data_IF_365294511904
#
_entry.id   IF_365294511904
#
_cell.length_a   1.000
_cell.length_b   1.000
_cell.length_c   1.000
_cell.angle_alpha   90.00
_cell.angle_beta   90.00
_cell.angle_gamma   90.00
#
_symmetry.space_group_name_H-M   'P 1'
#
loop_
_entity.id
_entity.type
_entity.pdbx_description
1 polymer ?
#
# COMPACT_ATOMS: atom_id res chain seq x y z
N UNK A 1 -20.79 -6.37 3.37
CA UNK A 1 -19.90 -5.50 2.66
C UNK A 1 -19.98 -3.91 4.48
N UNK A 2 -19.18 -4.40 5.34
CA UNK A 2 -19.31 -4.38 6.62
C UNK A 2 -18.84 -2.70 7.09
N UNK A 3 -18.42 -2.03 5.73
CA UNK A 3 -17.69 -0.84 5.77
C UNK A 3 -18.32 0.75 5.81
N UNK A 4 -19.46 0.53 6.01
CA UNK A 4 -20.05 1.35 5.56
C UNK A 4 -20.32 2.51 6.59
N UNK A 5 -21.08 1.56 8.04
CA UNK A 5 -20.81 2.77 9.29
C UNK A 5 -19.45 3.34 8.71
N UNK A 6 -18.52 2.63 9.24
CA UNK A 6 -17.16 3.75 9.45
C UNK A 6 -16.68 4.83 8.35
N UNK A 7 -16.87 4.23 7.47
CA UNK A 7 -16.95 5.23 6.17
C UNK A 7 -17.85 6.74 5.87
N UNK A 8 -18.87 6.54 6.72
CA UNK A 8 -19.97 7.19 6.82
C UNK A 8 -19.87 8.13 7.85
N UNK A 9 -18.72 7.91 9.20
CA UNK A 9 -18.17 8.36 10.17
C UNK A 9 -17.27 9.12 9.29
N UNK A 10 -16.60 8.69 9.05
CA UNK A 10 -15.45 9.59 8.28
C UNK A 10 -15.87 10.49 8.02
N UNK A 11 -16.63 10.29 6.98
CA UNK A 11 -17.20 11.49 5.77
C UNK A 11 -18.00 12.76 7.02
N UNK A 12 -18.86 12.10 7.56
CA UNK A 12 -20.26 13.13 8.56
C UNK A 12 -19.01 13.72 9.31
N UNK A 13 -18.07 13.68 9.90
CA UNK A 13 -17.11 14.39 10.77
C UNK A 13 -16.08 15.02 10.40
N UNK A 14 -16.29 14.76 8.84
CA UNK A 14 -14.80 15.81 7.51
C UNK A 14 -16.14 16.80 6.49
N UNK A 15 -17.38 16.71 7.15
CA UNK A 15 -18.41 17.02 6.01
C UNK A 15 -18.23 18.47 5.57
N UNK A 16 -17.69 19.18 5.95
CA UNK A 16 -17.14 20.46 5.45
C UNK A 16 -16.21 20.66 4.53
N UNK A 17 -15.12 19.63 5.00
CA UNK A 17 -13.82 19.49 4.42
C UNK A 17 -14.07 18.50 2.63
N UNK A 18 -14.63 17.67 2.92
CA UNK A 18 -15.10 16.65 1.78
C UNK A 18 -15.44 17.52 0.70
N UNK A 19 -15.71 18.57 -0.02
CA UNK A 19 -15.75 18.94 -0.70
C UNK A 19 -14.55 19.29 -1.04
N UNK A 20 -14.13 20.40 -0.77
CA UNK A 20 -12.89 20.77 -1.10
C UNK A 20 -12.03 19.62 -1.31
N UNK A 21 -11.45 18.71 -0.20
CA UNK A 21 -10.68 17.38 -0.39
C UNK A 21 -11.08 16.79 -1.98
N UNK A 22 -12.17 16.62 -2.02
CA UNK A 22 -12.72 15.60 -3.50
C UNK A 22 -12.53 16.91 -4.68
N UNK A 23 -12.57 17.83 -4.50
CA UNK A 23 -12.35 19.17 -6.05
C UNK A 23 -10.80 19.41 -6.06
N UNK A 24 -10.14 19.46 -4.77
CA UNK A 24 -8.63 19.61 -4.93
C UNK A 24 -8.28 17.94 -5.42
N UNK A 25 -8.64 16.96 -4.91
CA UNK A 25 -8.47 15.54 -5.78
C UNK A 25 -8.50 15.28 -7.18
N UNK A 26 -9.47 15.85 -7.39
CA UNK A 26 -9.98 15.95 -8.84
C UNK A 26 -8.92 16.64 -9.94
N UNK A 27 -9.25 17.99 -9.33
CA UNK A 27 -8.18 18.83 -10.04
C UNK A 27 -6.58 18.10 -10.28
N UNK A 28 -5.97 17.30 -9.22
CA UNK A 28 -4.59 17.24 -9.19
C UNK A 28 -4.56 15.66 -10.25
N UNK A 29 -5.84 15.08 -10.62
CA UNK A 29 -6.10 13.89 -10.74
C UNK A 29 -6.20 13.80 -12.50
N UNK A 30 -6.66 15.40 -13.05
CA UNK A 30 -6.68 15.94 -13.91
C UNK A 30 -5.55 16.34 -14.38
N UNK A 31 -4.37 16.86 -13.89
CA UNK A 31 -3.08 17.72 -13.73
C UNK A 31 -1.92 17.34 -12.97
N UNK A 32 -2.30 15.87 -13.20
CA UNK A 32 -0.68 14.95 -12.53
C UNK A 32 0.89 15.33 -13.18
N UNK A 33 0.97 16.05 -14.78
CA UNK A 33 2.07 16.41 -14.78
C UNK A 33 2.56 17.05 -14.39
N UNK A 34 1.32 18.29 -14.32
CA UNK A 34 1.84 19.91 -13.82
C UNK A 34 2.25 19.71 -12.15
N UNK A 35 2.02 18.49 -11.19
CA UNK A 35 2.07 19.05 -10.37
C UNK A 35 3.61 17.82 -9.39
N UNK A 36 4.13 17.99 -8.73
CA UNK A 36 5.17 17.05 -8.20
C UNK A 36 4.44 15.73 -7.37
N UNK A 37 5.42 14.63 -8.13
CA UNK A 37 4.51 13.41 -6.47
C UNK A 37 4.56 13.97 -5.62
N UNK A 38 5.59 14.49 -4.82
CA UNK A 38 5.17 14.87 -3.26
C UNK A 38 4.46 15.51 -3.04
N UNK A 39 3.46 16.64 -4.03
CA UNK A 39 2.51 17.54 -3.50
C UNK A 39 1.15 16.71 -3.67
N UNK A 40 1.37 15.67 -4.94
CA UNK A 40 0.02 15.23 -4.84
C UNK A 40 0.20 14.12 -4.09
N UNK A 41 1.12 13.69 -3.25
CA UNK A 41 0.81 12.17 -2.39
C UNK A 41 1.24 13.35 -1.17
N UNK A 42 1.75 14.60 -0.50
CA UNK A 42 1.08 15.61 0.54
C UNK A 42 -0.62 15.02 0.52
N UNK A 43 -1.02 15.50 -0.47
CA UNK A 43 -2.94 15.83 -0.55
C UNK A 43 -3.47 14.31 -0.03
N UNK A 44 -2.88 13.25 -0.60
CA UNK A 44 -3.37 11.84 -0.31
C UNK A 44 -3.15 11.43 1.35
N UNK A 45 -2.35 11.88 1.97
CA UNK A 45 -1.76 11.56 2.95
C UNK A 45 -2.97 12.66 4.14
N UNK A 46 -2.80 14.14 3.54
CA UNK A 46 -3.48 14.76 4.56
C UNK A 46 -5.03 14.42 4.48
N UNK A 47 -5.75 13.77 3.03
CA UNK A 47 -7.08 13.41 3.12
C UNK A 47 -7.25 11.96 4.16
N UNK A 48 -5.90 11.44 4.05
CA UNK A 48 -6.24 10.10 4.85
C UNK A 48 -6.14 10.05 6.38
N UNK A 49 -5.13 11.06 6.62
CA UNK A 49 -4.90 11.27 8.29
C UNK A 49 -6.23 12.12 8.48
N UNK A 50 -7.21 13.04 7.97
CA UNK A 50 -8.38 13.17 8.14
C UNK A 50 -9.74 12.01 8.59
N UNK A 51 -9.25 11.26 7.21
CA UNK A 51 -10.01 10.27 7.33
C UNK A 51 -10.17 9.06 8.72
N UNK A 52 -8.84 8.89 8.82
CA UNK A 52 -8.28 8.03 10.32
C UNK A 52 -8.75 9.03 11.30
N UNK A 53 -8.73 10.50 11.93
CA UNK A 53 -9.35 10.48 12.84
C UNK A 53 -11.18 11.16 13.02
N UNK A 54 -11.34 11.18 11.86
CA UNK A 54 -12.90 10.82 11.80
C UNK A 54 -13.13 9.72 11.88
N UNK A 55 -12.74 8.87 11.43
CA UNK A 55 -13.46 7.40 11.45
C UNK A 55 -12.42 6.26 13.16
N UNK A 56 -12.39 7.37 13.91
CA UNK A 56 -11.72 6.49 15.10
C UNK A 56 -10.31 5.57 14.80
N UNK A 57 -9.38 5.64 13.87
CA UNK A 57 -8.68 4.91 13.42
C UNK A 57 -6.89 5.88 13.74
N UNK A 58 -5.92 4.96 14.50
CA UNK A 58 -4.91 4.90 14.70
C UNK A 58 -4.05 4.55 14.28
N UNK A 59 -2.96 4.78 13.50
CA UNK A 59 -2.13 4.21 13.18
C UNK A 59 -1.01 4.30 13.62
N UNK A 60 -0.17 3.26 14.51
CA UNK A 60 1.15 3.19 15.08
C UNK A 60 2.02 2.58 13.71
N UNK A 61 3.25 3.24 13.97
CA UNK A 61 4.10 2.77 12.70
C UNK A 61 5.20 2.92 13.05
N UNK A 62 6.17 1.80 12.69
CA UNK A 62 7.68 1.55 13.29
C UNK A 62 8.22 1.42 12.17
N UNK A 63 9.47 1.02 12.43
CA UNK A 63 10.99 0.88 11.33
C UNK A 63 10.91 1.99 10.05
N UNK A 64 10.43 2.84 10.22
CA UNK A 64 10.54 4.18 9.13
C UNK A 64 11.86 4.48 8.48
N UNK A 65 12.94 4.28 9.71
CA UNK A 65 14.14 4.51 9.42
C UNK A 65 14.82 3.64 8.27
N UNK A 66 14.03 2.35 8.26
CA UNK A 66 14.45 1.29 7.71
C UNK A 66 13.71 1.80 5.84
N UNK A 67 13.14 2.72 5.73
CA UNK A 67 12.88 3.54 4.60
C UNK A 67 14.01 4.18 4.09
N UNK A 68 14.61 3.59 2.92
CA UNK A 68 15.87 4.17 1.71
C UNK A 68 15.21 6.19 1.52
N UNK A 69 16.18 6.94 2.21
CA UNK A 69 15.87 8.08 1.80
C UNK A 69 16.38 8.62 0.60
N UNK A 70 17.00 7.83 -0.16
CA UNK A 70 17.22 8.12 -2.04
C UNK A 70 17.07 7.07 -2.62
N UNK A 71 16.88 7.63 -3.83
CA UNK A 71 16.41 6.11 -5.08
C UNK A 71 14.59 5.28 -5.27
N UNK A 72 14.63 4.30 -5.82
CA UNK A 72 13.72 3.71 -5.93
C UNK A 72 14.15 3.01 -5.04
N UNK A 73 12.69 2.26 -4.36
CA UNK A 73 12.32 0.82 -4.17
C UNK A 73 10.76 0.58 -3.99
N UNK A 74 10.97 -0.92 -3.60
CA UNK A 74 9.52 -1.86 -3.88
C UNK A 74 9.10 -1.90 -2.30
N UNK A 75 7.90 -1.60 -1.63
CA UNK A 75 7.26 -2.50 -0.83
C UNK A 75 6.51 -3.59 -1.17
N UNK A 76 6.39 -4.51 -0.64
CA UNK A 76 6.00 -6.06 -0.17
C UNK A 76 4.80 -6.10 0.79
N UNK A 77 3.78 -6.26 1.60
CA UNK A 77 2.86 -6.08 2.37
C UNK A 77 2.40 -7.02 2.46
N UNK A 78 2.10 -7.78 3.61
CA UNK A 78 0.45 -8.52 3.89
C UNK A 78 -0.38 -8.31 3.44
N UNK A 79 -1.28 -8.51 2.75
CA UNK A 79 -2.85 -7.91 2.31
C UNK A 79 -4.03 -8.27 2.81
N UNK A 80 -4.62 -7.72 4.13
CA UNK A 80 -5.50 -8.18 4.60
C UNK A 80 -6.99 -7.89 4.01
N UNK A 81 -7.00 -5.84 3.99
CA UNK A 81 -7.95 -5.71 3.45
C UNK A 81 -7.83 -4.32 2.54
N UNK A 82 -9.10 -3.46 2.52
CA UNK A 82 -9.60 -2.39 1.22
C UNK A 82 -8.69 -1.45 2.04
N UNK A 83 -8.23 -1.04 3.48
CA UNK A 83 -7.64 -0.13 3.75
C UNK A 83 -6.21 -0.31 3.68
N UNK A 84 -5.66 -1.27 3.76
CA UNK A 84 -4.41 -1.58 3.79
C UNK A 84 -3.06 -0.14 2.78
N UNK A 85 -3.65 -0.10 1.74
CA UNK A 85 -2.94 1.39 1.33
C UNK A 85 -3.43 2.65 2.52
N UNK A 86 -4.46 2.37 2.73
CA UNK A 86 -4.51 4.09 3.24
C UNK A 86 -3.60 3.83 4.70
N UNK A 87 -3.49 2.77 5.52
CA UNK A 87 -2.81 2.67 6.45
C UNK A 87 -1.24 3.06 6.41
N UNK A 88 -0.70 2.46 4.90
CA UNK A 88 0.84 2.75 4.43
C UNK A 88 0.72 4.21 4.11
N UNK A 89 -0.24 4.81 3.52
CA UNK A 89 0.07 6.47 3.19
C UNK A 89 0.13 7.05 4.44
N UNK A 90 -0.64 6.73 5.63
CA UNK A 90 -0.58 7.39 6.93
C UNK A 90 0.85 7.56 7.55
N UNK A 91 1.30 6.39 7.35
CA UNK A 91 2.54 5.92 8.15
C UNK A 91 4.45 6.49 7.15
N UNK A 92 4.10 6.10 5.86
CA UNK A 92 4.71 6.44 4.96
C UNK A 92 5.59 7.71 4.87
N UNK A 93 6.54 8.17 5.06
CA UNK A 93 7.42 9.27 4.65
C UNK A 93 7.50 9.83 3.28
N UNK A 94 7.82 8.86 2.68
CA UNK A 94 8.63 9.01 1.14
C UNK A 94 7.24 8.61 0.28
N UNK A 95 6.67 9.59 -0.69
CA UNK A 95 6.31 9.32 -1.63
C UNK A 95 5.84 7.99 -2.58
N UNK A 96 5.24 6.84 -2.77
CA UNK A 96 4.36 5.70 -3.41
C UNK A 96 3.37 5.88 -4.61
N UNK A 97 3.65 4.78 -5.24
CA UNK A 97 2.82 4.37 -6.41
C UNK A 97 2.19 3.29 -5.89
N UNK A 98 1.49 2.43 -6.63
CA UNK A 98 0.86 1.22 -6.46
C UNK A 98 0.66 0.49 -7.78
N UNK A 99 0.89 -0.57 -7.55
CA UNK A 99 0.18 -1.87 -8.97
C UNK A 99 -1.12 -2.55 -8.18
N UNK A 100 -2.05 -2.01 -8.99
CA UNK A 100 -3.70 -2.14 -8.72
C UNK A 100 -4.23 -3.06 -9.51
N UNK A 101 -5.65 -4.02 -9.21
CA UNK A 101 -5.98 -4.75 -10.05
C UNK A 101 -6.33 -3.83 -10.37
N UNK A 102 -7.07 -4.58 -12.17
CA UNK A 102 -7.74 -3.36 -12.71
C UNK A 102 -9.34 -2.93 -12.94
N UNK A 103 -10.21 -3.90 -12.41
CA UNK A 103 -11.17 -4.03 -11.75
C UNK A 103 -11.79 -2.74 -10.84
N UNK A 104 -10.91 -2.03 -10.01
CA UNK A 104 -10.61 -1.28 -9.00
C UNK A 104 -10.61 0.22 -10.20
N UNK A 105 -9.81 0.33 -11.20
CA UNK A 105 -9.34 1.18 -11.92
C UNK A 105 -10.76 1.90 -11.54
N UNK A 106 -11.89 1.82 -12.07
CA UNK A 106 -13.26 2.27 -11.87
C UNK A 106 -13.87 3.18 -10.96
N UNK A 107 -13.51 2.61 -9.33
CA UNK A 107 -14.16 2.56 -8.53
C UNK A 107 -14.16 4.01 -8.03
N UNK A 108 -15.34 4.97 -8.00
CA UNK A 108 -15.24 6.79 -7.59
C UNK A 108 -14.45 6.28 -6.18
N UNK A 109 -13.68 7.75 -6.34
CA UNK A 109 -12.54 8.20 -5.31
C UNK A 109 -11.40 6.92 -5.29
N UNK A 110 -11.11 6.07 -5.70
CA UNK A 110 -10.08 4.89 -6.00
C UNK A 110 -9.38 5.28 -7.59
N UNK A 111 -10.08 5.89 -8.36
CA UNK A 111 -10.01 6.18 -9.69
C UNK A 111 -9.36 7.19 -9.85
N UNK A 112 -9.65 8.76 -9.29
CA UNK A 112 -8.74 9.68 -8.77
C UNK A 112 -7.57 9.44 -7.54
N UNK A 113 -7.29 8.50 -6.89
CA UNK A 113 -6.60 7.94 -6.26
C UNK A 113 -5.56 7.57 -6.66
N UNK A 114 -5.79 6.74 -7.35
CA UNK A 114 -4.67 6.16 -8.49
C UNK A 114 -4.05 6.59 -9.44
N UNK A 115 -4.93 7.67 -10.51
CA UNK A 115 -4.34 8.94 -10.89
C UNK A 115 -3.15 9.91 -10.50
N UNK A 116 -3.75 10.59 -8.73
CA UNK A 116 -2.94 11.17 -8.22
C UNK A 116 -1.34 10.41 -7.61
N UNK A 117 -1.19 9.14 -7.89
CA UNK A 117 -0.13 8.32 -7.58
C UNK A 117 0.04 7.88 -8.43
N UNK A 118 -0.22 7.96 -10.11
CA UNK A 118 0.39 7.34 -11.03
C UNK A 118 0.50 5.93 -11.27
N UNK A 119 -0.80 5.44 -10.38
CA UNK A 119 -1.25 3.81 -10.28
C UNK A 119 -0.74 3.44 -11.82
N UNK A 120 0.22 2.02 -11.94
CA UNK A 120 -0.11 1.17 -12.85
C UNK A 120 -1.58 -0.08 -12.37
N UNK A 121 -2.21 -0.33 -14.02
CA UNK A 121 -3.29 -1.15 -13.55
C UNK A 121 -2.84 -2.41 -14.07
N UNK A 122 -3.06 -3.48 -13.41
CA UNK A 122 -2.47 -5.25 -13.69
C UNK A 122 -3.84 -5.96 -14.15
N UNK A 123 -3.88 -6.43 -15.20
CA UNK A 123 -4.32 -7.62 -15.79
C UNK A 123 -3.91 -8.73 -15.74
N UNK A 124 -4.71 -9.63 -14.41
CA UNK A 124 -3.80 -11.02 -14.42
C UNK A 124 -4.40 -11.95 -15.09
N UNK A 125 -5.34 -11.92 -15.87
CA UNK A 125 -5.95 -12.76 -16.79
C UNK A 125 -5.13 -12.68 -18.16
N UNK A 126 -4.75 -11.62 -18.37
CA UNK A 126 -3.59 -11.19 -19.57
C UNK A 126 -2.01 -11.12 -19.17
N UNK A 127 -1.31 -12.03 -19.56
CA UNK A 127 0.03 -12.47 -19.31
C UNK A 127 0.63 -11.11 -19.73
N UNK A 128 0.43 -10.78 -21.18
CA UNK A 128 1.21 -9.96 -21.89
C UNK A 128 1.03 -8.95 -21.38
N UNK A 129 0.18 -8.07 -20.90
CA UNK A 129 -0.16 -6.94 -20.01
C UNK A 129 0.38 -6.82 -18.85
N UNK A 130 0.52 -7.91 -17.78
CA UNK A 130 1.04 -7.90 -16.57
C UNK A 130 2.50 -8.02 -16.62
N UNK A 131 3.27 -9.09 -18.05
CA UNK A 131 4.47 -8.54 -18.27
C UNK A 131 5.35 -6.80 -18.34
N UNK A 132 3.88 -6.46 -19.32
CA UNK A 132 4.28 -4.93 -19.51
C UNK A 132 4.49 -4.16 -18.73
N UNK A 133 3.67 -4.36 -17.65
CA UNK A 133 3.38 -3.56 -16.20
C UNK A 133 4.70 -3.46 -15.80
N UNK A 134 4.81 -5.16 -15.26
CA UNK A 134 6.28 -5.27 -14.61
C UNK A 134 7.56 -4.14 -14.96
N UNK A 135 7.72 -4.00 -16.68
CA UNK A 135 8.53 -3.91 -17.35
C UNK A 135 8.15 -1.94 -16.97
N UNK A 136 7.22 -1.44 -17.31
CA UNK A 136 7.25 0.33 -17.04
C UNK A 136 7.69 -0.06 -15.68
N UNK A 137 6.70 -0.78 -14.54
CA UNK A 137 7.18 -0.50 -13.12
C UNK A 137 8.98 -0.25 -12.69
N UNK A 138 9.35 -1.22 -13.34
CA UNK A 138 10.83 -1.47 -13.43
C UNK A 138 11.42 -0.41 -13.84
N UNK A 139 10.86 0.19 -15.21
CA UNK A 139 11.75 1.26 -15.57
C UNK A 139 11.87 2.77 -14.34
N UNK A 140 9.85 2.87 -13.99
CA UNK A 140 10.19 3.88 -13.21
C UNK A 140 10.83 3.75 -11.86
N UNK A 141 10.73 2.49 -11.24
CA UNK A 141 11.97 2.70 -10.01
C UNK A 141 13.42 3.03 -10.60
N UNK A 142 13.92 2.64 -11.35
CA UNK A 142 15.07 2.73 -12.09
C UNK A 142 15.39 4.49 -11.78
N UNK A 143 14.40 5.18 -12.37
CA UNK A 143 14.27 6.50 -12.13
C UNK A 143 13.98 7.25 -10.76
N UNK A 144 13.86 6.29 -9.54
CA UNK A 144 13.63 6.71 -8.54
C UNK A 144 12.38 6.64 -7.93
N UNK A 145 11.30 6.27 -8.96
CA UNK A 145 9.90 6.12 -7.68
C UNK A 145 9.79 4.97 -7.53
N UNK A 146 8.72 5.06 -6.28
CA UNK A 146 8.72 4.16 -4.79
C UNK A 146 7.36 3.39 -5.83
N UNK A 147 7.45 2.13 -5.71
CA UNK A 147 5.81 1.32 -6.00
C UNK A 147 6.02 -0.15 -4.94
N UNK A 148 4.12 -0.32 -4.58
CA UNK A 148 4.29 -0.88 -3.87
C UNK A 148 2.74 -2.26 -4.25
N UNK A 149 3.48 -3.45 -4.19
CA UNK A 149 2.75 -4.68 -4.86
C UNK A 149 2.58 -5.64 -3.59
N UNK A 150 1.25 -6.17 -3.26
CA UNK A 150 0.74 -6.79 -2.87
C UNK A 150 0.83 -8.54 -3.41
N UNK A 151 2.38 -8.90 -3.26
CA UNK A 151 2.32 -10.34 -3.58
C UNK A 151 1.57 -11.58 -3.13
N UNK A 152 0.96 -11.66 -2.54
CA UNK A 152 -0.63 -12.60 -2.17
C UNK A 152 -1.11 -12.16 -3.76
N UNK A 153 -1.39 -10.99 -4.34
CA UNK A 153 -1.90 -11.42 -5.41
C UNK A 153 -3.18 -11.09 -4.70
N UNK A 154 -4.39 -11.08 -3.80
CA UNK A 154 -5.84 -11.29 -3.59
C UNK A 154 -5.50 -11.11 -2.02
N UNK A 155 -6.89 -10.19 -1.87
CA UNK A 155 -6.96 -10.71 0.05
C UNK A 155 -7.08 -11.63 0.87
N UNK A 156 -6.50 -11.28 2.36
CA UNK A 156 -6.44 -12.99 2.88
C UNK A 156 -7.53 -13.09 3.01
N UNK A 157 -8.67 -12.06 3.97
CA UNK A 157 -9.57 -12.29 4.53
C UNK A 157 -9.65 -13.20 5.67
N UNK A 158 -8.67 -13.52 6.35
CA UNK A 158 -8.05 -14.35 7.29
C UNK A 158 -7.58 -13.39 8.88
N UNK A 159 -7.67 -12.07 8.44
CA UNK A 159 -7.55 -11.40 9.64
C UNK A 159 -5.91 -10.91 9.19
N UNK A 160 -5.15 -11.70 10.55
CA UNK A 160 -3.39 -11.50 10.52
C UNK A 160 -2.92 -12.59 9.49
N UNK A 161 -3.45 -13.28 9.19
CA UNK A 161 -3.13 -14.40 8.49
C UNK A 161 -2.99 -14.08 7.09
N UNK A 162 -1.32 -14.66 6.45
CA UNK A 162 -0.90 -14.12 5.05
C UNK A 162 -1.44 -15.43 3.96
N UNK A 163 -1.73 -14.76 2.64
CA UNK A 163 -1.28 -16.12 1.89
C UNK A 163 0.06 -16.11 1.45
N UNK A 164 -0.45 -17.22 0.18
CA UNK A 164 1.27 -17.74 0.10
C UNK A 164 2.09 -16.03 -0.86
N UNK A 165 3.12 -15.89 -1.41
CA UNK A 165 3.67 -15.06 -2.16
C UNK A 165 4.16 -15.63 -3.06
N UNK A 166 3.82 -14.74 -4.13
CA UNK A 166 4.14 -14.96 -5.78
C UNK A 166 5.07 -14.67 -6.02
N UNK A 167 6.07 -15.65 -6.35
CA UNK A 167 7.46 -14.83 -6.90
C UNK A 167 7.38 -14.01 -7.90
N UNK A 168 6.61 -13.91 -8.77
CA UNK A 168 6.41 -12.93 -9.97
C UNK A 168 6.04 -11.57 -9.58
N UNK A 169 5.76 -11.53 -8.07
CA UNK A 169 5.89 -9.93 -8.05
C UNK A 169 7.01 -9.24 -7.64
N UNK A 170 8.26 -9.45 -7.75
CA UNK A 170 9.40 -9.50 -7.18
C UNK A 170 10.30 -9.75 -8.40
N UNK A 171 9.51 -9.66 -9.48
CA UNK A 171 10.28 -9.37 -11.00
C UNK A 171 10.69 -7.93 -11.25
N UNK A 172 9.60 -6.97 -10.96
CA UNK A 172 10.40 -5.29 -10.98
C UNK A 172 11.37 -5.16 -9.95
N UNK A 173 11.12 -4.95 -8.61
CA UNK A 173 12.55 -5.24 -7.56
C UNK A 173 13.81 -5.78 -8.26
N UNK A 174 13.90 -7.31 -8.90
CA UNK A 174 14.85 -7.60 -8.88
C UNK A 174 15.44 -7.32 -10.27
N UNK A 175 14.77 -6.77 -11.40
CA UNK A 175 15.08 -6.50 -12.72
C UNK A 175 15.33 -4.87 -12.63
N UNK A 176 14.78 -3.95 -11.58
CA UNK A 176 15.64 -2.67 -11.27
C UNK A 176 16.79 -2.37 -10.20
N UNK A 177 16.94 -3.74 -9.67
CA UNK A 177 18.16 -3.72 -8.61
C UNK A 177 18.19 -2.67 -7.33
N UNK A 178 16.30 -2.63 -7.15
CA UNK A 178 16.27 -2.07 -6.15
C UNK A 178 15.72 -2.56 -4.73
N UNK A 179 16.18 -1.50 -3.69
CA UNK A 179 15.45 -2.36 -2.29
C UNK A 179 13.73 -3.24 -2.39
N UNK A 180 14.01 -4.13 -1.46
CA UNK A 180 12.57 -4.83 -1.37
C UNK A 180 12.41 -4.71 -0.14
N UNK A 181 11.15 -4.16 0.56
CA UNK A 181 10.77 -3.44 1.44
C UNK A 181 9.71 -4.55 2.24
N UNK A 182 9.66 -5.70 2.93
CA UNK A 182 8.65 -5.99 3.20
C UNK A 182 8.00 -4.54 4.51
N UNK A 183 6.48 -5.50 4.55
CA UNK A 183 5.90 -4.34 5.06
C UNK A 183 4.80 -5.48 6.18
N UNK A 184 4.97 -5.44 7.62
CA UNK A 184 3.82 -6.33 8.29
C UNK A 184 2.53 -5.43 8.48
N UNK A 185 1.50 -5.58 8.22
CA UNK A 185 0.44 -5.26 8.77
C UNK A 185 -0.42 -5.52 9.80
N UNK A 186 -0.36 -4.89 10.75
CA UNK A 186 -1.75 -5.71 11.59
C UNK A 186 -2.77 -5.33 11.95
N UNK A 187 -4.19 -5.82 11.90
CA UNK A 187 -5.00 -5.18 11.92
C UNK A 187 -5.89 -4.37 11.30
N UNK A 188 -5.38 -4.52 9.91
CA UNK A 188 -5.70 -3.02 8.80
C UNK A 188 -6.63 -3.87 8.17
N UNK A 189 -7.23 -5.36 8.16
CA UNK A 189 -8.76 -5.19 8.23
C UNK A 189 -9.87 -4.93 8.69
N UNK A 190 -9.61 -4.23 10.00
CA UNK A 190 -10.63 -3.96 10.89
C UNK A 190 -11.28 -2.85 10.97
N UNK A 191 -10.56 -1.89 10.27
CA UNK A 191 -11.18 -0.64 9.90
C UNK A 191 -12.27 -0.89 8.83
N UNK A 192 -12.24 -1.52 7.98
CA UNK A 192 -13.50 -1.80 6.87
C UNK A 192 -14.03 -3.08 7.04
N UNK A 193 -13.53 -3.83 7.61
CA UNK A 193 -13.91 -5.55 7.56
C UNK A 193 -14.50 -5.77 8.70
N UNK A 194 -14.63 -4.96 9.76
CA UNK A 194 -15.65 -4.98 10.84
C UNK A 194 -16.66 -4.35 10.75
N UNK A 195 -17.56 -5.00 11.32
CA UNK A 195 -19.30 -3.75 11.33
C UNK A 195 -18.70 -2.94 12.49
N UNK A 196 -18.06 -2.44 12.99
CA UNK A 196 -17.67 -1.65 14.48
C UNK A 196 -17.46 0.24 13.84
N UNK A 197 -17.73 1.42 14.61
CA UNK A 197 -16.81 2.03 14.82
C UNK A 197 -16.27 2.43 15.75
N UNK A 198 -15.96 1.37 17.12
CA UNK A 198 -15.15 1.54 18.02
C UNK A 198 -13.75 1.91 17.87
N UNK A 199 -13.30 2.82 18.43
CA UNK A 199 -11.56 2.80 18.19
C UNK A 199 -10.76 1.85 18.03
N UNK A 200 -9.97 2.11 16.60
CA UNK A 200 -9.10 0.84 16.34
C UNK A 200 -8.08 1.36 16.27
N UNK A 201 -6.76 0.77 16.38
CA UNK A 201 -5.58 0.66 16.70
C UNK A 201 -4.82 -0.15 14.98
N UNK A 202 -4.17 0.78 14.29
CA UNK A 202 -3.77 -0.58 12.94
C UNK A 202 -2.05 -0.20 13.41
N UNK A 203 -1.22 -1.43 13.17
CA UNK A 203 0.28 -1.34 12.85
C UNK A 203 0.90 -1.56 11.79
N UNK A 204 1.63 -0.39 11.94
CA UNK A 204 2.91 -0.56 10.35
C UNK A 204 4.21 -0.79 10.37
N UNK A 205 4.67 -1.87 10.23
CA UNK A 205 5.75 -2.06 10.34
C UNK A 205 6.53 -2.14 9.15
N UNK A 206 7.59 -0.74 8.58
CA UNK A 206 8.84 -1.00 7.79
C UNK A 206 9.89 -2.05 8.31
N UNK A 207 10.11 -3.25 7.91
CA UNK A 207 11.07 -4.17 7.98
C UNK A 207 12.19 -3.40 7.20
N UNK A 208 13.32 -4.26 7.80
CA UNK A 208 14.62 -4.16 7.37
C UNK A 208 14.39 -4.43 5.38
N UNK A 209 15.04 -3.65 5.14
CA UNK A 209 15.63 -3.68 3.27
C UNK A 209 16.27 -4.99 3.45
N UNK A 210 15.68 -5.98 2.32
CA UNK A 210 16.25 -6.38 1.46
C UNK A 210 17.29 -6.05 0.32
N UNK A 211 18.64 -5.88 0.23
CA UNK A 211 18.97 -5.07 -0.86
C UNK A 211 19.92 -5.92 -2.27
N UNK A 212 19.74 -5.32 -3.49
CA UNK A 212 19.65 -6.30 -4.43
C UNK A 212 21.35 -7.46 -4.38
N UNK A 213 22.22 -7.01 -3.44
CA UNK A 213 23.31 -7.34 -3.19
C UNK A 213 23.50 -8.81 -2.46
N UNK A 214 22.10 -9.09 -1.55
CA UNK A 214 21.47 -10.19 -0.57
C UNK A 214 21.29 -10.80 -1.45
N UNK A 215 20.30 -10.60 -2.71
CA UNK A 215 19.09 -11.45 -2.97
C UNK A 215 19.39 -11.43 -4.59
N UNK A 216 20.93 -11.55 -5.36
CA UNK A 216 21.20 -11.25 -6.52
C UNK A 216 21.44 -12.66 -7.04
N UNK A 217 21.24 -13.83 -6.31
CA UNK A 217 21.94 -14.87 -6.48
C UNK A 217 20.14 -15.91 -5.85
N UNK A 218 19.64 -15.24 -5.51
CA UNK A 218 18.04 -15.93 -5.05
C UNK A 218 17.47 -16.01 -6.45
N UNK A 219 16.19 -16.97 -6.78
CA UNK A 219 15.36 -17.02 -7.19
C UNK A 219 13.66 -15.88 -7.09
N UNK A 220 13.43 -15.53 -7.72
CA UNK A 220 12.21 -15.12 -7.05
C UNK A 220 11.09 -15.55 -6.28
N UNK A 221 11.21 -16.77 -6.40
CA UNK A 221 10.31 -17.40 -5.28
C UNK A 221 11.24 -17.81 -3.79
N UNK A 222 12.12 -17.82 -3.92
CA UNK A 222 13.27 -17.93 -2.92
C UNK A 222 13.22 -15.75 -1.96
N UNK A 223 13.18 -15.32 -2.47
CA UNK A 223 12.75 -13.93 -1.75
C UNK A 223 11.65 -13.79 -1.51
N UNK A 224 10.57 -14.12 -1.95
CA UNK A 224 8.80 -14.62 -2.02
C UNK A 224 8.92 -14.72 -0.68
N UNK A 225 9.44 -16.15 -0.14
CA UNK A 225 9.25 -16.64 0.98
C UNK A 225 10.01 -16.09 2.03
N UNK A 226 11.17 -15.54 1.55
CA UNK A 226 11.86 -14.98 2.46
C UNK A 226 11.09 -13.43 3.39
N UNK A 227 10.67 -12.85 2.16
CA UNK A 227 9.92 -11.40 2.68
C UNK A 227 8.61 -12.10 3.37
N UNK A 228 7.78 -13.13 3.37
CA UNK A 228 6.70 -14.13 3.88
C UNK A 228 7.23 -14.11 5.19
N UNK A 229 8.38 -14.68 5.34
CA UNK A 229 8.34 -14.84 6.75
C UNK A 229 8.90 -14.03 7.60
N UNK A 230 9.47 -12.88 6.79
CA UNK A 230 10.15 -11.98 7.90
C UNK A 230 8.42 -11.34 8.51
N UNK A 231 7.62 -11.18 7.39
CA UNK A 231 6.52 -10.52 8.13
C UNK A 231 5.62 -11.47 8.70
N UNK A 232 5.11 -12.72 9.09
CA UNK A 232 5.12 -13.69 9.32
C UNK A 232 5.71 -13.87 11.04
N UNK A 233 7.00 -13.46 11.02
CA UNK A 233 7.59 -13.14 12.54
C UNK A 233 7.33 -12.17 12.71
N UNK A 234 7.29 -10.59 11.97
CA UNK A 234 6.58 -9.72 12.77
C UNK A 234 5.07 -9.69 13.40
N UNK A 235 4.45 -10.12 12.66
CA UNK A 235 3.07 -10.17 13.09
C UNK A 235 2.87 -10.99 14.38
N UNK A 236 4.03 -12.16 14.60
CA UNK A 236 3.64 -13.38 16.06
C UNK A 236 4.21 -12.77 16.55
N UNK A 237 4.89 -11.60 16.74
CA UNK A 237 5.83 -10.98 18.01
C UNK A 237 4.90 -9.75 18.47
N UNK A 238 4.45 -8.99 17.46
CA UNK A 238 3.05 -7.86 17.73
C UNK A 238 2.21 -8.01 17.76
N UNK A 239 1.44 -8.93 17.16
CA UNK A 239 0.11 -9.58 16.82
C UNK A 239 -0.42 -9.47 18.69
N UNK A 240 -1.34 -8.51 19.09
CA UNK A 240 -2.17 -8.59 20.19
C UNK A 240 -2.82 -9.83 20.60
N UNK A 241 -2.29 -10.69 21.98
CA UNK A 241 -2.61 -12.21 22.10
C UNK A 241 -3.95 -11.80 22.43
N UNK A 242 -5.09 -12.65 22.49
CA UNK A 242 -6.18 -12.42 22.68
C UNK A 242 -6.34 -12.99 23.80
N UNK A 243 -6.84 -11.94 25.08
CA UNK A 243 -6.88 -12.15 26.56
C UNK A 243 -8.44 -13.26 26.88
#
# INVERSE_FOLDING_TARGET
MNCVKRIALMVIRNILLVPFMWCKLCYYAAHVDKYPEITRYKLLKYIVKRANKGGNVTIEAYGKENIPKEGGFMFFPNHQGLYDVLAIVDACPRPFSVVAKKEVANVPLLKQTFKCMKAYMIDREDIRQSMQVIMDVTEEVKKGRNYLIFAEGTRSKMGNKLLEFKGGSFKAATKAKCPIIPIALIDSFKPFDTNSIAPVTVQVHFLEPIYYEECQNMKTTEIAKEVKRRIEETISEYEPKEA
#
